data_IF_078132623733
#
_entry.id   IF_078132623733
#
_cell.length_a   1.000
_cell.length_b   1.000
_cell.length_c   1.000
_cell.angle_alpha   90.00
_cell.angle_beta   90.00
_cell.angle_gamma   90.00
#
_symmetry.space_group_name_H-M   'P 1'
#
loop_
_entity.id
_entity.type
_entity.pdbx_description
1 polymer ?
#
# COMPACT_ATOMS: atom_id res chain seq x y z
N UNK A 1 -6.47 -9.47 -11.71
CA UNK A 1 -5.91 -10.25 -10.35
C UNK A 1 -5.05 -10.66 -9.86
N UNK A 2 -5.08 -10.46 -8.42
CA UNK A 2 -3.90 -10.41 -7.48
C UNK A 2 -4.01 -11.80 -6.30
N UNK A 3 -2.74 -12.13 -5.96
CA UNK A 3 -2.54 -12.67 -4.92
C UNK A 3 -1.78 -12.31 -4.53
N UNK A 4 -1.91 -12.51 -2.75
CA UNK A 4 -1.23 -11.73 -1.73
C UNK A 4 -0.28 -13.05 -0.24
N UNK A 5 0.54 -12.89 0.07
CA UNK A 5 1.35 -14.11 0.43
C UNK A 5 1.87 -13.35 1.49
N UNK A 6 1.51 -14.05 2.78
CA UNK A 6 2.42 -14.06 3.95
C UNK A 6 2.59 -15.21 4.43
N UNK A 7 3.00 -15.48 5.65
CA UNK A 7 2.81 -16.68 6.71
C UNK A 7 1.84 -16.72 7.78
N UNK A 8 1.52 -18.18 8.15
CA UNK A 8 0.37 -18.03 8.84
C UNK A 8 0.21 -16.72 10.01
N UNK A 9 1.38 -16.31 10.43
CA UNK A 9 1.81 -15.42 11.85
C UNK A 9 1.79 -14.37 11.34
N UNK A 10 1.84 -14.07 9.69
CA UNK A 10 1.51 -12.92 9.17
C UNK A 10 2.65 -11.83 9.29
N UNK A 11 3.68 -12.32 9.16
CA UNK A 11 5.76 -12.16 9.71
C UNK A 11 5.39 -10.55 8.71
N UNK A 12 4.99 -10.73 7.38
CA UNK A 12 5.00 -9.14 6.69
C UNK A 12 4.46 -8.38 6.85
N UNK A 13 2.38 -8.47 6.89
CA UNK A 13 1.97 -7.89 7.25
C UNK A 13 2.09 -7.03 8.74
N UNK A 14 3.01 -7.41 9.46
CA UNK A 14 3.49 -7.03 11.23
C UNK A 14 4.63 -6.55 10.32
N UNK A 15 4.82 -6.17 9.82
CA UNK A 15 6.34 -5.17 9.09
C UNK A 15 5.60 -3.84 8.00
N UNK A 16 3.95 -4.32 7.93
CA UNK A 16 4.19 -3.08 6.36
C UNK A 16 4.23 -3.70 5.17
N UNK A 17 4.88 -5.05 5.18
CA UNK A 17 5.56 -5.53 3.97
C UNK A 17 4.45 -5.85 3.49
N UNK A 18 3.64 -5.87 1.88
CA UNK A 18 2.92 -6.69 1.15
C UNK A 18 3.69 -7.34 0.27
N UNK A 19 3.98 -8.68 -0.46
CA UNK A 19 4.48 -9.35 -0.96
C UNK A 19 2.85 -10.07 -2.31
N UNK A 20 3.02 -10.11 -3.43
CA UNK A 20 2.10 -10.10 -4.74
C UNK A 20 2.38 -10.72 -5.74
N UNK A 21 1.79 -11.49 -6.40
CA UNK A 21 1.49 -11.67 -7.68
C UNK A 21 0.35 -11.23 -8.15
N UNK A 22 0.25 -10.54 -9.41
CA UNK A 22 -0.32 -9.69 -10.14
C UNK A 22 -0.61 -10.32 -11.50
N UNK A 23 -1.83 -10.29 -12.03
CA UNK A 23 -1.99 -10.94 -13.62
C UNK A 23 -2.44 -9.57 -14.05
N UNK A 24 -1.67 -8.78 -14.78
CA UNK A 24 -1.74 -7.79 -15.80
C UNK A 24 -1.99 -8.54 -17.31
N UNK A 25 -3.44 -8.09 -17.82
CA UNK A 25 -3.77 -8.84 -18.95
C UNK A 25 -2.85 -9.89 -19.30
N UNK A 26 -1.83 -10.45 -19.89
CA UNK A 26 -1.46 -11.33 -20.06
C UNK A 26 0.16 -11.87 -19.32
N UNK A 27 0.66 -11.13 -18.30
CA UNK A 27 1.92 -10.65 -17.44
C UNK A 27 1.76 -10.92 -16.29
N UNK A 28 2.18 -11.60 -15.59
CA UNK A 28 2.57 -12.16 -14.07
C UNK A 28 3.05 -11.16 -13.62
N UNK A 29 3.16 -10.34 -12.69
CA UNK A 29 4.01 -9.37 -12.14
C UNK A 29 4.15 -9.68 -10.62
N UNK A 30 5.06 -9.45 -10.27
CA UNK A 30 5.94 -10.23 -8.76
C UNK A 30 6.54 -8.67 -7.95
N UNK A 31 5.29 -8.38 -7.00
CA UNK A 31 5.35 -6.52 -6.48
C UNK A 31 5.73 -7.47 -4.91
N UNK A 32 6.97 -6.95 -4.37
CA UNK A 32 7.48 -6.13 -2.80
C UNK A 32 7.37 -4.94 -3.12
N UNK A 33 6.35 -4.96 -1.64
CA UNK A 33 6.49 -3.19 -1.13
C UNK A 33 6.79 -3.14 0.71
N UNK A 34 7.48 -2.27 0.65
CA UNK A 34 7.48 -2.07 2.25
C UNK A 34 7.76 -0.88 2.86
N UNK A 35 7.17 -0.07 3.85
CA UNK A 35 7.41 0.99 4.16
C UNK A 35 9.02 1.09 4.51
N UNK A 36 9.20 2.59 4.25
CA UNK A 36 10.64 3.38 4.67
C UNK A 36 10.44 3.62 6.07
N UNK A 37 11.64 3.58 6.73
CA UNK A 37 12.59 4.78 8.33
C UNK A 37 11.45 5.91 7.54
N UNK A 38 11.53 6.80 6.29
CA UNK A 38 11.00 7.92 5.98
C UNK A 38 9.38 7.80 5.56
N UNK A 39 8.11 7.98 6.24
CA UNK A 39 6.94 7.33 6.50
C UNK A 39 6.13 8.08 4.47
N UNK A 40 6.98 8.58 4.10
CA UNK A 40 6.55 8.89 2.76
C UNK A 40 7.24 8.51 1.74
N UNK A 41 8.30 7.87 1.74
CA UNK A 41 8.73 7.18 0.57
C UNK A 41 8.57 5.76 0.90
N UNK A 42 7.93 4.57 0.05
CA UNK A 42 7.84 3.19 0.06
C UNK A 42 8.83 2.70 -0.83
N UNK A 43 9.39 2.09 -0.16
CA UNK A 43 9.95 0.54 -1.22
C UNK A 43 9.30 0.07 -1.88
N UNK A 44 9.44 0.06 -3.02
CA UNK A 44 8.36 -0.89 -4.42
C UNK A 44 9.47 -1.52 -5.42
N UNK A 45 9.48 -2.62 -5.33
CA UNK A 45 9.93 -3.15 -6.42
C UNK A 45 9.15 -4.51 -7.39
N UNK A 46 8.96 -4.27 -8.29
CA UNK A 46 8.00 -4.75 -9.42
C UNK A 46 9.01 -5.83 -10.19
N UNK A 47 8.61 -6.86 -10.51
CA UNK A 47 9.59 -7.72 -11.52
C UNK A 47 8.13 -8.79 -12.14
N UNK A 48 8.59 -8.59 -13.53
CA UNK A 48 8.22 -9.23 -14.77
C UNK A 48 7.91 -10.27 -14.91
N UNK A 49 7.20 -11.56 -14.88
CA UNK A 49 7.80 -12.95 -14.74
C UNK A 49 7.06 -13.26 -16.23
N UNK A 50 7.02 -12.04 -17.09
CA UNK A 50 6.10 -12.61 -18.38
C UNK A 50 4.84 -13.82 -18.52
N UNK A 51 4.27 -14.28 -19.75
CA UNK A 51 3.14 -14.49 -19.87
C UNK A 51 3.24 -16.33 -19.24
N UNK A 52 3.13 -16.22 -18.18
CA UNK A 52 2.84 -17.43 -17.21
C UNK A 52 1.29 -17.87 -17.34
N UNK A 53 1.04 -19.13 -16.66
CA UNK A 53 -0.28 -19.69 -16.90
C UNK A 53 -0.90 -19.53 -15.50
N UNK A 54 0.44 -20.00 -14.59
CA UNK A 54 0.29 -19.44 -12.76
C UNK A 54 1.56 -19.94 -12.21
N UNK A 55 2.44 -18.63 -12.18
CA UNK A 55 3.43 -18.78 -11.61
C UNK A 55 3.43 -19.06 -10.20
N UNK A 56 4.43 -19.88 -9.86
CA UNK A 56 4.77 -20.24 -8.25
C UNK A 56 5.41 -18.89 -7.88
N UNK A 57 4.97 -18.99 -6.51
CA UNK A 57 5.71 -17.75 -5.61
C UNK A 57 7.46 -17.92 -5.77
N UNK A 58 8.20 -17.44 -6.44
CA UNK A 58 9.56 -17.15 -6.44
C UNK A 58 10.49 -16.24 -5.49
N UNK A 59 11.19 -16.35 -4.42
CA UNK A 59 12.10 -15.42 -3.85
C UNK A 59 12.98 -15.35 -4.28
N UNK A 60 14.04 -16.54 -5.02
CA UNK A 60 15.07 -16.30 -5.47
C UNK A 60 15.04 -14.96 -6.30
N UNK A 61 14.07 -14.62 -7.05
CA UNK A 61 14.23 -13.20 -7.56
C UNK A 61 14.79 -12.22 -7.21
N UNK A 62 14.68 -11.53 -6.16
CA UNK A 62 15.05 -11.10 -5.06
C UNK A 62 16.35 -10.95 -4.69
N UNK A 63 16.92 -12.43 -5.12
CA UNK A 63 18.33 -12.31 -4.65
C UNK A 63 19.60 -11.05 -5.29
N UNK A 64 18.92 -10.80 -6.08
CA UNK A 64 19.45 -9.75 -7.72
C UNK A 64 19.44 -8.36 -7.10
N UNK A 65 18.51 -8.38 -5.79
CA UNK A 65 17.95 -6.76 -5.71
C UNK A 65 18.27 -6.82 -4.58
N UNK A 66 19.57 -6.17 -3.56
CA UNK A 66 19.76 -6.03 -1.92
C UNK A 66 19.15 -5.73 -1.41
N UNK A 67 18.70 -4.75 -1.58
CA UNK A 67 17.25 -4.13 -0.57
C UNK A 67 16.05 -4.76 -0.13
N UNK A 68 15.36 -5.48 -1.53
CA UNK A 68 14.35 -6.73 -1.51
C UNK A 68 14.82 -7.54 -0.14
N UNK A 69 16.20 -8.44 -0.49
CA UNK A 69 16.61 -9.28 -0.25
C UNK A 69 16.85 -9.04 1.10
N UNK A 70 17.34 -7.45 1.51
CA UNK A 70 17.34 -7.44 3.04
C UNK A 70 16.23 -7.56 3.96
N UNK A 71 15.02 -6.86 3.28
CA UNK A 71 13.74 -6.25 3.53
C UNK A 71 13.04 -8.19 3.93
N UNK A 72 13.30 -8.95 2.85
CA UNK A 72 12.49 -10.21 2.84
C UNK A 72 13.26 -11.43 4.03
N UNK A 73 14.61 -11.05 4.21
CA UNK A 73 15.86 -11.72 5.24
C UNK A 73 14.87 -11.23 6.67
N UNK A 74 15.08 -9.96 6.69
CA UNK A 74 14.42 -9.20 8.07
C UNK A 74 13.22 -9.75 8.28
N UNK A 75 12.30 -9.86 7.50
CA UNK A 75 10.81 -10.38 8.08
C UNK A 75 10.52 -11.49 8.27
N UNK A 76 11.50 -12.37 7.21
CA UNK A 76 10.57 -13.68 7.23
C UNK A 76 11.56 -14.65 7.91
N UNK A 77 12.85 -14.51 7.81
CA UNK A 77 14.17 -15.58 8.34
C UNK A 77 13.93 -17.08 7.91
N UNK A 78 14.08 -18.09 8.49
CA UNK A 78 13.71 -18.90 8.74
C UNK A 78 12.32 -19.77 8.18
N UNK A 79 10.97 -18.25 8.40
CA UNK A 79 9.52 -19.00 8.46
C UNK A 79 9.38 -18.64 6.67
N UNK A 80 10.45 -17.82 5.69
CA UNK A 80 9.91 -17.84 4.38
C UNK A 80 9.51 -19.29 3.32
N UNK A 81 9.94 -20.07 3.93
CA UNK A 81 9.31 -21.60 3.64
C UNK A 81 7.96 -21.97 3.94
N UNK A 82 7.22 -21.17 4.90
CA UNK A 82 6.01 -21.05 5.57
C UNK A 82 5.13 -20.38 4.77
N UNK A 83 5.72 -19.13 3.72
CA UNK A 83 4.88 -18.71 2.71
C UNK A 83 3.74 -19.13 1.77
N UNK A 84 2.26 -18.71 1.95
CA UNK A 84 1.29 -19.23 1.65
C UNK A 84 0.34 -18.00 0.87
N UNK A 85 -0.48 -18.74 -0.36
CA UNK A 85 -1.72 -17.17 -0.27
C UNK A 85 -2.53 -17.08 0.77
N UNK A 86 -2.11 -16.11 1.14
CA UNK A 86 -3.36 -15.72 2.00
C UNK A 86 -5.06 -15.29 1.69
N UNK A 87 -5.27 -13.99 0.72
CA UNK A 87 -5.98 -13.46 0.35
C UNK A 87 -5.43 -13.33 -1.79
N UNK A 88 -6.44 -13.10 -2.10
CA UNK A 88 -6.46 -12.47 -3.44
C UNK A 88 -7.51 -11.05 -3.38
N UNK A 89 -7.29 -10.73 -4.53
CA UNK A 89 -8.04 -9.75 -4.87
C UNK A 89 -8.40 -9.77 -6.82
N UNK A 90 -9.59 -9.24 -7.07
CA UNK A 90 -10.08 -9.30 -8.40
C UNK A 90 -10.55 -7.78 -8.69
N UNK A 91 -9.89 -7.15 -9.42
CA UNK A 91 -10.51 -5.93 -9.54
C UNK A 91 -9.96 -5.54 -11.29
N UNK A 92 -11.40 -5.08 -11.50
CA UNK A 92 -11.42 -4.24 -12.79
C UNK A 92 -11.09 -2.53 -12.63
N UNK A 93 -9.60 -2.31 -13.33
CA UNK A 93 -9.18 -0.88 -12.89
C UNK A 93 -9.27 -0.43 -14.42
N UNK A 94 -10.30 0.82 -14.24
CA UNK A 94 -9.70 1.77 -15.42
C UNK A 94 -8.51 2.94 -15.21
N UNK A 95 -8.15 2.85 -16.05
CA UNK A 95 -6.61 4.55 -15.77
C UNK A 95 -6.68 5.47 -16.16
N UNK A 96 -6.93 6.51 -16.08
CA UNK A 96 -6.59 7.78 -16.92
C UNK A 96 -5.46 8.51 -16.70
N UNK A 97 -4.84 9.34 -17.28
CA UNK A 97 -3.58 10.15 -17.25
C UNK A 97 -4.60 11.93 -17.48
N UNK A 98 -4.03 13.00 -16.00
CA UNK A 98 -4.56 13.73 -15.81
C UNK A 98 -3.79 15.06 -16.14
N UNK A 99 -3.22 15.78 -16.76
CA UNK A 99 -2.73 16.76 -16.85
C UNK A 99 -2.80 17.97 -16.11
N UNK A 100 -2.29 18.92 -14.89
CA UNK A 100 -2.64 19.97 -14.22
C UNK A 100 -1.54 20.78 -13.72
N UNK A 101 -1.03 21.90 -15.05
CA UNK A 101 -0.28 22.52 -13.88
C UNK A 101 1.40 22.23 -13.85
N UNK A 102 1.42 21.72 -15.27
CA UNK A 102 2.75 21.06 -15.63
C UNK A 102 2.55 19.96 -14.81
N UNK A 103 1.98 19.28 -14.11
CA UNK A 103 2.00 17.99 -13.60
C UNK A 103 1.66 16.49 -14.39
N UNK A 104 1.73 15.78 -14.00
CA UNK A 104 1.01 14.40 -14.63
C UNK A 104 0.30 13.58 -13.57
N UNK A 105 -0.79 13.63 -13.40
CA UNK A 105 -1.44 12.38 -12.25
C UNK A 105 -2.02 11.05 -13.00
N UNK A 106 -1.42 10.28 -12.70
CA UNK A 106 -2.44 9.10 -13.10
C UNK A 106 -3.66 8.77 -12.02
N UNK A 107 -5.18 8.45 -12.55
CA UNK A 107 -6.05 8.57 -11.86
C UNK A 107 -6.77 7.09 -12.22
N UNK A 108 -7.00 6.18 -11.32
CA UNK A 108 -6.75 4.69 -11.45
C UNK A 108 -8.62 4.42 -10.64
N UNK A 109 -9.64 4.38 -11.56
CA UNK A 109 -11.10 3.90 -11.12
C UNK A 109 -11.03 2.14 -10.70
N UNK A 110 -10.72 1.64 -9.45
CA UNK A 110 -10.64 0.45 -9.33
C UNK A 110 -12.39 -0.10 -8.55
N UNK A 111 -13.11 -0.95 -9.11
CA UNK A 111 -14.24 -2.13 -8.49
C UNK A 111 -14.06 -3.75 -9.26
N UNK A 112 -14.13 -4.18 -7.96
CA UNK A 112 -13.95 -5.69 -7.31
C UNK A 112 -13.85 -5.87 -6.17
N UNK A 113 -13.16 -6.66 -5.80
CA UNK A 113 -13.52 -7.79 -4.02
C UNK A 113 -11.62 -7.93 -3.81
N UNK A 114 -11.86 -8.05 -2.33
CA UNK A 114 -10.86 -9.30 -1.52
C UNK A 114 -11.13 -10.05 -1.77
N UNK A 115 -10.96 -11.61 -1.57
CA UNK A 115 -11.41 -12.48 -1.00
C UNK A 115 -10.73 -13.01 -0.36
N UNK A 116 -11.27 -13.98 0.93
CA UNK A 116 -10.25 -14.76 1.75
C UNK A 116 -11.44 -15.36 2.06
N UNK A 117 -11.01 -17.15 1.88
CA UNK A 117 -11.86 -18.15 1.88
C UNK A 117 -13.54 -17.74 1.27
N UNK A 118 -14.07 -17.70 2.25
CA UNK A 118 -16.11 -17.36 1.46
C UNK A 118 -16.37 -16.08 2.79
N UNK A 119 -15.26 -15.25 2.50
CA UNK A 119 -15.46 -13.71 3.03
C UNK A 119 -15.26 -12.76 1.76
N UNK A 120 -15.72 -12.06 1.75
CA UNK A 120 -15.04 -10.66 0.18
C UNK A 120 -15.54 -9.72 1.15
N UNK A 121 -14.96 -8.30 0.66
CA UNK A 121 -15.18 -7.42 1.10
C UNK A 121 -14.95 -6.36 -0.52
N UNK A 122 -15.67 -5.93 -0.93
CA UNK A 122 -15.98 -4.55 -2.08
C UNK A 122 -14.72 -4.14 -1.94
N UNK A 123 -14.33 -3.53 -3.38
CA UNK A 123 -13.46 -2.86 -3.61
C UNK A 123 -14.52 -1.92 -4.44
N UNK A 124 -14.37 -0.41 -4.21
CA UNK A 124 -15.09 0.64 -4.72
C UNK A 124 -14.33 2.08 -4.67
N UNK A 125 -12.99 1.98 -4.97
CA UNK A 125 -12.56 3.10 -4.89
C UNK A 125 -11.46 4.15 -6.25
N UNK A 126 -11.02 5.37 -5.84
CA UNK A 126 -10.61 6.10 -6.89
C UNK A 126 -8.95 6.24 -6.46
N UNK A 127 -7.89 6.10 -6.83
CA UNK A 127 -6.56 6.23 -6.42
C UNK A 127 -5.87 6.86 -7.23
N UNK A 128 -5.08 8.08 -6.72
CA UNK A 128 -4.69 9.69 -7.29
C UNK A 128 -3.29 9.00 -7.30
N UNK A 129 -2.33 9.17 -8.29
CA UNK A 129 -1.00 8.55 -8.15
C UNK A 129 -0.17 10.00 -8.87
N UNK A 130 0.54 10.92 -8.71
CA UNK A 130 1.10 11.96 -8.79
C UNK A 130 2.53 11.25 -9.50
N UNK A 131 2.73 10.97 -10.94
CA UNK A 131 3.59 10.79 -11.86
C UNK A 131 4.41 11.41 -12.08
N UNK A 132 4.30 13.15 -12.08
CA UNK A 132 5.45 14.46 -12.23
C UNK A 132 4.81 15.16 -12.03
N UNK A 133 5.53 16.54 -11.17
CA UNK A 133 5.02 17.78 -10.42
C UNK A 133 5.28 17.72 -9.04
N UNK A 134 4.54 18.82 -8.74
CA UNK A 134 4.51 19.68 -6.88
C UNK A 134 3.02 18.90 -6.80
N UNK A 135 3.45 18.54 -5.18
CA UNK A 135 2.18 17.58 -4.32
C UNK A 135 1.54 19.12 -4.26
N UNK A 136 1.52 20.58 -4.34
CA UNK A 136 0.94 21.55 -4.61
C UNK A 136 -0.48 21.34 -5.26
N UNK A 137 0.23 21.56 -6.57
CA UNK A 137 -0.87 20.83 -7.75
C UNK A 137 -1.49 19.79 -7.74
N UNK A 138 -1.31 18.34 -7.34
CA UNK A 138 -1.91 17.51 -7.09
C UNK A 138 -3.04 17.44 -5.87
N UNK A 139 -2.64 18.52 -4.84
CA UNK A 139 -3.71 18.57 -4.12
C UNK A 139 -5.38 19.45 -4.37
N UNK A 140 -4.31 20.70 -5.66
CA UNK A 140 -5.44 20.91 -6.34
C UNK A 140 -6.43 20.43 -7.08
N UNK A 141 -5.92 19.35 -7.88
CA UNK A 141 -6.27 18.58 -8.93
C UNK A 141 -7.37 17.64 -7.56
N UNK A 142 -7.25 16.96 -6.86
CA UNK A 142 -8.30 16.20 -6.19
C UNK A 142 -9.06 16.57 -5.71
N UNK A 143 -8.94 18.07 -5.16
CA UNK A 143 -10.24 18.90 -4.22
C UNK A 143 -11.55 18.68 -4.96
N UNK A 144 -11.58 19.08 -6.44
CA UNK A 144 -12.47 19.28 -6.95
C UNK A 144 -13.12 18.17 -6.93
N UNK A 145 -12.58 16.30 -6.90
CA UNK A 145 -13.01 15.50 -7.15
C UNK A 145 -13.04 14.85 -6.03
N UNK A 146 -12.87 15.40 -4.80
CA UNK A 146 -13.08 14.41 -3.19
C UNK A 146 -14.82 15.64 -3.00
N UNK A 147 -15.00 16.79 -3.79
CA UNK A 147 -16.17 17.54 -3.13
C UNK A 147 -16.97 17.14 -4.29
N UNK A 148 -17.00 16.54 -5.58
CA UNK A 148 -18.08 16.68 -6.73
C UNK A 148 -18.69 15.14 -6.66
N UNK A 149 -17.87 14.10 -5.79
CA UNK A 149 -18.00 12.95 -5.87
C UNK A 149 -18.25 12.39 -4.48
N UNK A 150 -18.52 12.95 -3.33
CA UNK A 150 -18.63 13.05 -1.87
C UNK A 150 -17.42 12.10 -1.44
N UNK A 151 -16.22 12.10 -2.29
CA UNK A 151 -15.38 11.24 -1.75
C UNK A 151 -14.24 11.49 -0.18
N UNK A 152 -14.30 10.18 0.35
CA UNK A 152 -13.16 10.27 1.60
C UNK A 152 -12.20 9.55 1.77
N UNK A 153 -10.75 9.82 2.49
CA UNK A 153 -10.34 9.63 2.33
C UNK A 153 -9.99 8.07 3.02
N UNK A 154 -9.11 6.90 2.27
CA UNK A 154 -8.23 5.47 3.07
C UNK A 154 -6.99 5.51 2.85
N UNK A 155 -6.92 5.20 3.98
CA UNK A 155 -5.58 4.96 3.96
C UNK A 155 -4.98 3.94 4.08
N UNK A 156 -5.85 2.77 3.90
CA UNK A 156 -5.40 1.58 3.89
C UNK A 156 -5.27 0.77 2.66
N UNK A 157 -4.04 0.40 2.46
CA UNK A 157 -4.33 -0.45 1.51
C UNK A 157 -4.88 -1.68 1.07
N UNK A 158 -5.06 -2.06 -0.35
CA UNK A 158 -6.04 -2.91 -0.48
C UNK A 158 -4.83 -4.87 0.44
N UNK A 159 -3.79 -4.05 0.56
CA UNK A 159 -3.02 -5.39 1.24
C UNK A 159 -3.24 -5.30 2.85
N UNK A 160 -3.27 -4.09 3.23
CA UNK A 160 -3.99 -4.03 4.51
C UNK A 160 -5.54 -4.42 4.96
N UNK A 161 -6.11 -3.96 3.91
CA UNK A 161 -7.47 -4.70 3.86
C UNK A 161 -7.98 -6.12 3.95
N UNK A 162 -7.16 -6.96 3.07
CA UNK A 162 -7.18 -8.47 2.78
C UNK A 162 -6.40 -9.05 4.35
N UNK A 163 -5.35 -8.02 4.64
CA UNK A 163 -5.18 -8.70 5.98
C UNK A 163 -5.78 -8.57 7.12
N UNK A 164 -6.83 -7.90 7.03
CA UNK A 164 -7.71 -7.51 8.32
C UNK A 164 -8.66 -8.36 7.85
N UNK A 165 -9.41 -8.67 6.65
CA UNK A 165 -10.13 -9.76 6.45
C UNK A 165 -9.62 -11.54 6.88
N UNK A 166 -8.66 -11.41 6.55
CA UNK A 166 -8.02 -12.92 6.69
C UNK A 166 -8.17 -13.00 8.47
N UNK A 167 -8.22 -12.03 9.14
CA UNK A 167 -8.57 -11.78 10.86
C UNK A 167 -9.88 -11.62 10.87
N UNK A 168 -10.75 -11.79 10.59
CA UNK A 168 -12.10 -11.58 10.73
C UNK A 168 -12.13 -9.91 11.06
N UNK A 169 -11.29 -9.16 11.24
CA UNK A 169 -11.82 -7.68 11.61
C UNK A 169 -12.23 -6.63 10.40
N UNK A 170 -13.15 -5.95 11.37
CA UNK A 170 -13.80 -5.36 10.02
C UNK A 170 -13.00 -3.83 10.32
N UNK A 171 -12.47 -3.64 11.23
CA UNK A 171 -11.75 -2.38 11.08
C UNK A 171 -9.60 -2.80 11.49
N UNK A 172 -9.32 -1.66 11.21
CA UNK A 172 -7.96 -1.91 12.08
C UNK A 172 -8.00 -1.63 13.43
N UNK A 173 -7.34 -2.55 14.43
CA UNK A 173 -7.27 -1.36 15.77
C UNK A 173 -6.67 -0.51 15.70
N UNK A 174 -7.87 0.26 16.21
CA UNK A 174 -7.28 2.06 16.90
C UNK A 174 -6.45 2.05 17.58
N UNK A 175 -5.17 2.69 16.71
CA UNK A 175 -4.20 3.26 17.19
C UNK A 175 -4.06 4.57 17.44
N UNK A 176 -3.55 4.65 19.19
CA UNK A 176 -3.63 6.08 19.20
C UNK A 176 -2.04 7.20 19.27
N UNK A 177 -2.37 8.44 19.09
CA UNK A 177 -1.04 9.08 18.11
C UNK A 177 -0.10 8.72 19.47
N UNK A 178 1.52 8.70 19.26
CA UNK A 178 1.86 8.93 20.68
C UNK A 178 1.85 10.31 21.21
N UNK A 179 1.58 10.31 22.84
CA UNK A 179 1.94 11.69 23.30
C UNK A 179 2.72 12.75 22.70
N UNK A 180 2.10 13.86 22.82
CA UNK A 180 3.12 15.19 21.81
C UNK A 180 4.00 15.56 23.44
N UNK A 181 4.74 15.55 22.94
CA UNK A 181 6.06 16.30 24.41
C UNK A 181 6.77 17.28 23.74
N UNK A 182 6.15 18.86 23.93
CA UNK A 182 6.35 20.14 23.22
C UNK A 182 7.01 20.69 24.51
N UNK A 183 8.14 21.14 24.11
CA UNK A 183 8.79 22.19 25.35
C UNK A 183 8.77 23.61 25.20
N UNK A 184 8.51 23.97 26.33
CA UNK A 184 8.15 25.62 26.37
C UNK A 184 9.80 26.45 26.39
N UNK A 185 10.80 25.94 25.28
CA UNK A 185 11.67 26.66 24.73
C UNK A 185 11.07 26.57 23.08
N UNK A 186 10.39 25.58 22.87
CA UNK A 186 10.48 25.14 20.90
C UNK A 186 9.54 26.50 20.59
N UNK A 187 10.25 27.08 19.53
CA UNK A 187 9.25 28.15 18.99
C UNK A 187 8.10 27.45 18.42
N UNK A 188 7.31 28.31 18.11
CA UNK A 188 6.20 28.57 17.67
C UNK A 188 6.08 27.36 16.20
N UNK A 189 6.39 27.41 15.77
CA UNK A 189 6.76 26.79 14.38
C UNK A 189 7.76 25.57 14.68
N UNK A 190 8.37 25.51 15.51
CA UNK A 190 8.67 23.80 16.06
C UNK A 190 7.87 22.71 16.37
N UNK A 191 7.14 23.87 17.58
CA UNK A 191 5.84 23.17 18.12
C UNK A 191 5.02 22.56 16.92
N UNK A 192 4.50 24.01 16.20
CA UNK A 192 3.59 23.35 15.26
C UNK A 192 3.79 22.20 14.35
N UNK A 193 5.27 22.52 13.57
CA UNK A 193 5.96 21.03 13.01
C UNK A 193 5.57 19.83 13.79
N UNK A 194 6.41 19.81 15.00
CA UNK A 194 5.73 18.84 15.94
C UNK A 194 4.27 17.81 16.17
N UNK A 195 2.98 19.07 16.24
CA UNK A 195 1.56 18.76 16.31
C UNK A 195 1.18 18.19 14.67
N UNK A 196 1.94 18.83 13.79
CA UNK A 196 1.55 18.17 12.73
C UNK A 196 2.13 17.01 12.18
N UNK A 197 3.27 17.40 12.07
CA UNK A 197 3.77 15.59 12.18
C UNK A 197 3.30 14.67 12.96
N UNK A 198 3.19 15.10 13.76
CA UNK A 198 2.16 14.43 14.92
C UNK A 198 0.72 13.09 14.24
N UNK A 199 -0.18 14.21 13.80
CA UNK A 199 -1.44 14.32 13.29
C UNK A 199 -0.80 13.11 12.22
N UNK A 200 -0.33 13.86 11.05
CA UNK A 200 0.14 13.10 9.64
C UNK A 200 0.52 11.91 9.71
N UNK A 201 1.18 11.38 10.91
CA UNK A 201 2.05 10.09 11.14
C UNK A 201 0.90 9.22 12.02
N UNK A 202 0.08 9.82 12.17
CA UNK A 202 -1.58 8.78 13.44
C UNK A 202 -2.40 8.73 11.91
N UNK A 203 -2.69 9.40 10.81
CA UNK A 203 -3.62 9.52 9.36
C UNK A 203 -3.23 8.26 8.93
N UNK A 204 -2.02 8.23 9.13
CA UNK A 204 -1.41 7.05 7.85
C UNK A 204 -1.12 6.51 8.70
N UNK A 205 -1.26 5.55 9.99
CA UNK A 205 -1.25 4.23 10.46
C UNK A 205 -2.53 3.63 10.31
#
# INVERSE_FOLDING_TARGET
FAQYYDTPERHLAQQHISLRQRLEDTHWIQTLKASSEHHLERFELEIDLGPLEHPALNLEIYQLHPQAKKVLEHALGKQAKNLSMQFETDVNRLVCVGHYNHGEIEVSLDRGEIRHDKQKLAIYELEFELKKGAIANFIQFIQPWVKQYDLWLDVRSKAQRGDCLTQNLKTTTVQFAAPLQLNRQDSTDAALKQIVNNIVLFVKR
#
